data_IF_992268095856
#
_entry.id   IF_992268095856
#
_cell.length_a   1.000
_cell.length_b   1.000
_cell.length_c   1.000
_cell.angle_alpha   90.00
_cell.angle_beta   90.00
_cell.angle_gamma   90.00
#
_symmetry.space_group_name_H-M   'P 1'
#
loop_
_entity.id
_entity.type
_entity.pdbx_description
1 polymer ?
#
# COMPACT_ATOMS: atom_id res chain seq x y z
N UNK A 1 -6.45 -18.81 -10.31
CA UNK A 1 -5.24 -18.47 -9.53
C UNK A 1 -4.21 -17.60 -9.72
N UNK A 2 -3.92 -16.54 -8.94
CA UNK A 2 -2.20 -15.86 -9.05
C UNK A 2 -1.36 -16.68 -9.37
N UNK A 3 -0.51 -16.51 -10.33
CA UNK A 3 1.26 -16.85 -10.84
C UNK A 3 1.90 -15.91 -9.94
N UNK A 4 2.95 -16.69 -9.37
CA UNK A 4 4.44 -16.22 -8.85
C UNK A 4 4.81 -15.23 -10.34
N UNK A 5 4.13 -15.07 -11.53
CA UNK A 5 4.93 -13.97 -12.84
C UNK A 5 3.90 -13.09 -13.04
N UNK A 6 2.49 -13.00 -12.10
CA UNK A 6 1.73 -12.13 -12.49
C UNK A 6 2.03 -11.61 -11.04
N UNK A 7 1.94 -12.12 -9.78
CA UNK A 7 2.48 -11.02 -9.03
C UNK A 7 3.31 -10.33 -9.24
N UNK A 8 5.02 -10.81 -9.80
CA UNK A 8 5.72 -9.90 -9.97
C UNK A 8 5.54 -8.76 -10.87
N UNK A 9 4.47 -9.14 -11.60
CA UNK A 9 4.17 -7.99 -12.57
C UNK A 9 3.40 -7.23 -11.92
N UNK A 10 2.74 -7.67 -10.85
CA UNK A 10 1.33 -6.48 -10.13
C UNK A 10 2.27 -5.45 -9.06
N UNK A 11 3.21 -6.28 -8.63
CA UNK A 11 4.05 -5.07 -7.50
C UNK A 11 5.01 -3.75 -8.52
N UNK A 12 5.73 -4.48 -9.47
CA UNK A 12 6.76 -3.84 -10.19
C UNK A 12 5.14 -2.29 -10.96
N UNK A 13 4.29 -2.95 -11.52
CA UNK A 13 3.00 -1.82 -12.28
C UNK A 13 2.79 -0.75 -10.85
N UNK A 14 2.49 -1.58 -9.56
CA UNK A 14 2.03 -0.42 -8.43
C UNK A 14 3.29 0.26 -8.19
N UNK A 15 4.18 -0.38 -8.05
CA UNK A 15 5.90 0.34 -7.74
C UNK A 15 6.04 2.02 -9.04
N UNK A 16 5.48 1.77 -10.00
CA UNK A 16 5.56 2.37 -11.66
C UNK A 16 4.56 3.29 -11.16
N UNK A 17 3.29 2.90 -10.66
CA UNK A 17 2.13 3.91 -10.72
C UNK A 17 2.03 4.65 -9.45
N UNK A 18 2.66 4.31 -8.55
CA UNK A 18 3.26 5.24 -7.12
C UNK A 18 3.92 6.07 -8.09
N UNK A 19 4.99 6.04 -8.57
CA UNK A 19 6.28 7.07 -9.49
C UNK A 19 5.75 8.21 -9.86
N UNK A 20 4.23 7.73 -11.36
CA UNK A 20 3.74 8.47 -11.43
C UNK A 20 2.85 9.31 -10.60
N UNK A 21 2.09 9.10 -9.56
CA UNK A 21 1.43 9.58 -8.93
C UNK A 21 2.04 10.98 -8.10
N UNK A 22 2.74 10.28 -7.04
CA UNK A 22 4.01 10.85 -6.53
C UNK A 22 4.42 12.13 -7.63
N UNK A 23 5.09 12.09 -8.36
CA UNK A 23 5.82 12.77 -9.52
C UNK A 23 4.88 13.84 -9.87
N UNK A 24 3.07 13.86 -10.19
CA UNK A 24 2.10 14.55 -10.61
C UNK A 24 2.03 15.53 -9.55
N UNK A 25 2.08 14.75 -8.18
CA UNK A 25 1.39 15.65 -7.05
C UNK A 25 2.77 16.75 -6.76
N UNK A 26 3.84 16.37 -6.74
CA UNK A 26 5.24 17.01 -6.76
C UNK A 26 5.47 18.18 -7.75
N UNK A 27 4.79 18.30 -8.07
CA UNK A 27 4.68 19.02 -9.74
C UNK A 27 3.52 20.11 -10.16
N UNK A 28 2.95 20.29 -8.90
CA UNK A 28 1.38 21.01 -8.65
C UNK A 28 2.09 22.04 -8.27
N UNK A 29 1.75 23.21 -8.14
CA UNK A 29 2.18 24.97 -7.44
C UNK A 29 2.23 24.60 -5.93
N UNK A 30 2.63 25.21 -5.71
CA UNK A 30 3.01 25.57 -3.88
C UNK A 30 2.19 25.46 -3.10
N UNK A 31 1.68 24.50 -2.17
CA UNK A 31 0.47 24.42 -1.21
C UNK A 31 -0.72 23.61 -1.73
N UNK A 32 -0.57 23.46 -3.29
CA UNK A 32 -1.83 22.73 -3.68
C UNK A 32 -1.91 21.16 -3.12
N UNK A 33 -0.81 20.72 -3.19
CA UNK A 33 -0.82 18.72 -2.62
C UNK A 33 -1.39 19.19 -1.08
N UNK A 34 -1.52 20.41 -0.75
CA UNK A 34 -1.55 19.99 0.84
C UNK A 34 -3.24 20.87 1.19
N UNK A 35 -3.84 21.40 0.29
CA UNK A 35 -4.95 22.21 0.18
C UNK A 35 -5.83 21.47 0.67
N UNK A 36 -6.68 21.52 1.61
CA UNK A 36 -7.84 20.82 2.16
C UNK A 36 -9.05 21.15 1.10
N UNK A 37 -9.28 19.28 1.08
CA UNK A 37 -10.24 19.02 -0.33
C UNK A 37 -11.61 18.41 0.31
N UNK A 38 -12.57 18.41 -0.28
CA UNK A 38 -14.12 18.15 0.08
C UNK A 38 -13.62 16.59 -0.20
N UNK A 39 -12.63 15.60 0.56
CA UNK A 39 -12.66 14.13 0.26
C UNK A 39 -11.97 13.41 1.47
N UNK A 40 -12.27 11.85 1.41
CA UNK A 40 -12.31 11.13 2.87
C UNK A 40 -10.57 11.24 3.86
N UNK A 41 -9.59 12.06 2.98
CA UNK A 41 -8.88 12.33 4.38
C UNK A 41 -8.29 14.15 3.73
N UNK A 42 -7.86 15.13 4.24
CA UNK A 42 -8.03 16.28 4.07
C UNK A 42 -7.38 16.95 2.92
N UNK A 43 -6.02 16.02 2.23
CA UNK A 43 -5.68 16.60 1.70
C UNK A 43 -4.97 15.29 0.61
N UNK A 44 -4.47 15.52 -0.68
CA UNK A 44 -3.71 14.64 -1.45
C UNK A 44 -2.51 13.43 -0.75
N UNK A 45 -1.75 14.59 -0.26
CA UNK A 45 -0.65 14.12 0.46
C UNK A 45 -0.95 13.26 1.60
N UNK A 46 -2.18 13.45 2.05
CA UNK A 46 -2.92 12.28 3.71
C UNK A 46 -3.64 11.36 2.39
N UNK A 47 -4.04 11.30 1.25
CA UNK A 47 -4.76 10.35 0.91
C UNK A 47 -3.54 9.37 0.97
N UNK A 48 -2.25 10.02 0.06
CA UNK A 48 -1.04 9.13 -0.51
C UNK A 48 -0.81 8.44 1.05
N UNK A 49 -0.46 8.99 2.47
CA UNK A 49 -0.15 8.50 3.26
C UNK A 49 -0.56 7.25 3.81
N UNK A 50 -2.55 7.52 3.74
CA UNK A 50 -3.00 6.07 3.71
C UNK A 50 -2.99 4.91 2.97
N UNK A 51 -2.59 5.27 1.91
CA UNK A 51 -2.14 3.97 1.06
C UNK A 51 -0.54 3.43 1.50
N UNK A 52 -0.03 4.37 1.93
CA UNK A 52 1.42 4.14 2.89
C UNK A 52 0.98 3.32 3.62
N UNK A 53 0.28 3.83 5.00
CA UNK A 53 0.08 2.55 5.72
C UNK A 53 -0.84 1.36 5.97
N UNK A 54 -1.42 1.62 4.99
CA UNK A 54 -2.33 0.29 4.29
C UNK A 54 -1.13 -0.66 3.73
N UNK A 55 -0.28 0.04 2.89
CA UNK A 55 0.71 -1.52 2.29
C UNK A 55 1.64 -1.62 3.27
N UNK A 56 1.83 -1.22 5.10
CA UNK A 56 2.83 -1.71 5.92
C UNK A 56 1.73 -2.31 6.93
N UNK A 57 0.54 -2.41 6.95
CA UNK A 57 -0.46 -3.22 7.72
C UNK A 57 -0.91 -4.50 7.03
N UNK A 58 -0.60 -4.65 5.39
CA UNK A 58 -0.67 -5.71 4.98
C UNK A 58 0.74 -6.29 4.94
N UNK A 59 1.70 -5.63 4.75
CA UNK A 59 3.03 -6.14 5.10
C UNK A 59 3.59 -7.07 6.10
N UNK A 60 2.55 -6.57 7.56
CA UNK A 60 3.08 -7.23 8.73
C UNK A 60 2.34 -8.51 8.64
N UNK A 61 0.65 -8.35 7.85
CA UNK A 61 -0.34 -9.70 7.76
C UNK A 61 0.65 -10.74 7.03
N UNK A 62 1.44 -10.28 5.65
CA UNK A 62 1.86 -11.23 5.07
C UNK A 62 3.09 -11.88 5.79
N UNK A 63 3.55 -11.33 6.84
CA UNK A 63 4.77 -11.63 7.70
C UNK A 63 4.80 -12.33 9.12
N UNK A 64 3.32 -12.56 9.37
CA UNK A 64 2.64 -12.95 10.36
C UNK A 64 3.27 -12.36 12.11
N UNK A 65 2.83 -11.32 12.04
CA UNK A 65 3.47 -9.96 13.17
C UNK A 65 1.95 -8.91 12.89
N UNK A 66 2.07 -8.73 14.02
CA UNK A 66 1.19 -7.07 14.40
C UNK A 66 2.36 -5.73 13.81
N UNK A 67 0.96 -5.40 13.22
CA UNK A 67 1.25 -3.86 11.93
C UNK A 67 1.32 -2.40 13.37
N UNK A 68 0.71 -2.75 15.06
CA UNK A 68 0.92 -1.24 16.08
C UNK A 68 -0.06 -0.45 15.49
N UNK A 69 -0.60 -0.45 14.24
CA UNK A 69 -1.84 0.34 13.82
C UNK A 69 -3.09 0.17 14.64
N UNK A 70 -3.35 1.30 14.57
CA UNK A 70 -4.88 1.66 15.49
C UNK A 70 -5.91 2.23 14.64
N UNK A 71 -5.92 2.67 13.36
CA UNK A 71 -5.93 3.34 12.44
C UNK A 71 -5.42 3.31 10.94
N UNK A 72 -6.54 3.62 9.99
CA UNK A 72 -5.64 3.71 8.68
C UNK A 72 -5.17 4.28 8.03
N UNK A 73 -4.52 5.43 8.90
CA UNK A 73 -4.13 6.49 8.23
C UNK A 73 -3.30 6.66 9.95
N UNK A 74 -2.59 7.65 9.71
CA UNK A 74 -1.78 8.69 10.99
C UNK A 74 -2.79 9.72 11.05
N UNK A 75 -2.79 10.52 12.39
CA UNK A 75 -3.03 11.97 12.52
C UNK A 75 -2.34 13.01 11.03
N UNK A 76 -1.15 13.19 11.78
CA UNK A 76 -0.34 14.01 10.51
C UNK A 76 0.30 12.61 9.42
N UNK A 77 0.45 13.55 8.05
CA UNK A 77 1.33 12.91 7.45
C UNK A 77 2.84 13.54 7.33
N UNK A 78 3.74 12.62 7.09
CA UNK A 78 4.88 13.68 6.72
C UNK A 78 5.26 14.33 5.10
N UNK A 79 5.90 15.22 5.28
CA UNK A 79 6.34 15.82 3.78
C UNK A 79 6.01 15.54 2.47
N UNK A 80 5.51 15.04 1.57
CA UNK A 80 5.48 14.47 -0.04
C UNK A 80 7.03 13.76 -0.65
N UNK A 81 7.83 15.11 0.24
CA UNK A 81 8.94 14.04 -0.13
C UNK A 81 10.00 12.83 0.48
N UNK A 82 9.64 13.22 1.69
CA UNK A 82 9.73 11.85 3.23
C UNK A 82 9.20 10.90 2.69
N UNK A 83 7.59 11.13 2.32
CA UNK A 83 6.37 10.10 2.22
C UNK A 83 6.96 9.49 0.95
N UNK A 84 7.52 9.97 -0.23
CA UNK A 84 7.90 9.02 -1.29
C UNK A 84 8.95 8.20 -1.10
N UNK A 85 10.06 8.58 -0.45
CA UNK A 85 10.86 7.78 0.24
C UNK A 85 10.40 6.31 0.84
N UNK A 86 9.28 6.92 1.89
CA UNK A 86 9.02 5.54 2.74
C UNK A 86 7.98 5.04 1.34
N UNK A 87 7.39 5.09 0.72
CA UNK A 87 7.07 4.50 -0.46
C UNK A 87 7.67 3.74 -1.36
N UNK A 88 8.81 4.34 -1.76
CA UNK A 88 9.82 3.24 -2.77
C UNK A 88 10.24 2.55 -1.42
N UNK A 89 10.35 2.62 -0.18
CA UNK A 89 11.19 1.23 0.41
C UNK A 89 10.25 0.36 0.56
N UNK A 90 8.71 0.70 1.16
CA UNK A 90 7.65 -0.40 0.83
C UNK A 90 7.46 -0.47 -0.30
N UNK A 91 7.52 -0.23 -1.66
CA UNK A 91 7.14 -0.96 -2.54
C UNK A 91 7.95 -1.97 -3.21
N UNK A 92 9.44 -1.92 -3.21
CA UNK A 92 10.56 -2.35 -3.13
C UNK A 92 10.84 -3.41 -2.21
N UNK A 93 10.30 -3.61 -0.77
CA UNK A 93 9.75 -4.74 -0.36
C UNK A 93 8.48 -5.58 -0.98
N UNK A 94 7.87 -5.64 -1.69
CA UNK A 94 7.17 -5.84 -2.06
C UNK A 94 7.55 -6.50 -3.73
N UNK A 95 7.99 -6.05 -4.21
CA UNK A 95 8.90 -6.74 -5.48
C UNK A 95 10.07 -7.20 -4.93
N UNK A 96 10.32 -7.41 -3.95
CA UNK A 96 11.68 -8.51 -3.27
C UNK A 96 10.87 -9.54 -2.84
N UNK A 97 9.32 -9.48 -2.24
CA UNK A 97 8.92 -10.49 -1.79
C UNK A 97 7.83 -11.30 -2.84
N UNK A 98 7.93 -10.60 -4.14
CA UNK A 98 7.22 -11.38 -5.41
C UNK A 98 8.33 -11.72 -6.05
N UNK A 99 9.52 -11.82 -5.92
CA UNK A 99 10.30 -12.30 -6.66
C UNK A 99 10.87 -13.57 -5.79
N UNK A 100 10.31 -14.07 -4.28
CA UNK A 100 10.82 -14.60 -3.98
C UNK A 100 9.43 -16.03 -3.49
N UNK A 101 8.05 -15.33 -4.11
CA UNK A 101 7.15 -16.72 -3.58
C UNK A 101 6.69 -17.53 -4.82
N UNK A 102 6.45 -18.40 -4.39
CA UNK A 102 6.12 -19.28 -5.15
C UNK A 102 4.80 -19.57 -6.15
N UNK A 103 4.31 -20.32 -6.76
CA UNK A 103 2.70 -20.27 -7.24
C UNK A 103 1.80 -20.91 -5.53
N UNK A 104 2.63 -21.80 -5.53
CA UNK A 104 2.04 -23.05 -4.36
C UNK A 104 2.51 -21.93 -3.26
N UNK A 105 2.92 -20.86 -2.77
CA UNK A 105 2.21 -19.80 -1.36
C UNK A 105 1.70 -18.94 -1.90
N UNK A 106 1.42 -18.45 -3.00
CA UNK A 106 0.88 -17.35 -3.39
C UNK A 106 -1.04 -18.37 -2.79
N UNK A 107 -1.50 -19.53 -3.15
CA UNK A 107 -2.77 -19.95 -2.68
C UNK A 107 -2.89 -20.28 -1.06
N UNK A 108 -1.02 -19.99 0.04
CA UNK A 108 -1.39 -20.11 1.36
C UNK A 108 -2.35 -18.99 2.43
N UNK A 109 -3.45 -20.04 2.96
CA UNK A 109 -4.39 -18.60 3.34
C UNK A 109 -3.56 -17.91 4.65
N UNK A 110 -3.95 -16.94 4.92
CA UNK A 110 -3.17 -15.71 5.85
C UNK A 110 -4.62 -15.39 6.67
N UNK A 111 -4.43 -15.33 7.69
CA UNK A 111 -5.44 -15.07 8.89
C UNK A 111 -4.97 -13.82 9.40
N UNK A 112 -6.22 -13.16 9.40
CA UNK A 112 -5.40 -11.48 10.14
C UNK A 112 -6.60 -11.38 11.27
N UNK A 113 -6.39 -9.69 11.87
CA UNK A 113 -7.40 -9.28 12.28
C UNK A 113 -7.15 -7.55 11.52
N UNK A 114 -8.73 -7.24 11.25
CA UNK A 114 -9.02 -6.15 10.64
C UNK A 114 -8.78 -4.90 12.26
N UNK A 115 -8.34 -3.66 11.57
CA UNK A 115 -8.57 -2.34 12.46
C UNK A 115 -9.95 -2.49 12.99
N UNK A 116 -10.52 -2.47 14.04
CA UNK A 116 -12.05 -2.86 14.90
C UNK A 116 -12.05 -4.45 15.22
N UNK A 117 -11.05 -4.83 14.92
CA UNK A 117 -11.40 -6.37 16.02
C UNK A 117 -11.68 -7.58 14.87
N UNK A 118 -12.49 -7.30 13.87
CA UNK A 118 -13.07 -8.50 13.09
C UNK A 118 -11.88 -9.08 12.51
N UNK A 119 -12.17 -10.88 12.54
CA UNK A 119 -10.73 -11.56 12.37
C UNK A 119 -11.26 -11.62 10.55
N UNK A 120 -10.18 -11.57 9.62
CA UNK A 120 -10.52 -12.41 7.71
C UNK A 120 -9.58 -13.08 7.90
N UNK A 121 -9.59 -13.66 6.65
CA UNK A 121 -8.77 -14.57 6.23
C UNK A 121 -8.34 -14.38 4.27
N UNK A 122 -7.41 -14.58 4.07
CA UNK A 122 -7.32 -13.88 2.55
C UNK A 122 -6.07 -15.25 1.93
N UNK A 123 -6.16 -15.44 0.91
CA UNK A 123 -5.20 -16.43 0.53
C UNK A 123 -3.68 -15.08 0.01
N UNK A 124 -2.39 -15.30 0.14
CA UNK A 124 -1.02 -14.25 -0.22
C UNK A 124 -1.63 -13.27 -1.72
N UNK A 125 -1.79 -14.29 -2.59
CA UNK A 125 -2.06 -14.12 -4.28
C UNK A 125 -3.78 -12.44 -3.78
N UNK A 126 -4.58 -12.86 -3.22
CA UNK A 126 -6.13 -11.96 -2.75
C UNK A 126 -5.10 -10.80 -2.21
N UNK A 127 -4.16 -10.67 -0.75
CA UNK A 127 -3.84 -9.73 -0.50
C UNK A 127 -2.65 -8.85 -1.41
N UNK A 128 -2.32 -9.74 -2.35
CA UNK A 128 -1.39 -8.78 -3.20
C UNK A 128 -2.71 -8.09 -3.92
N UNK A 129 -3.33 -8.54 -4.81
CA UNK A 129 -4.26 -8.26 -5.58
C UNK A 129 -5.19 -7.02 -4.72
N UNK A 130 -5.63 -7.30 -3.62
CA UNK A 130 -6.19 -6.38 -2.53
C UNK A 130 -5.66 -5.12 -2.09
N UNK A 131 -3.98 -4.78 -2.32
CA UNK A 131 -3.06 -3.87 -2.18
C UNK A 131 -2.56 -2.86 -3.32
N UNK A 132 -2.66 -3.83 -4.51
CA UNK A 132 -2.93 -3.01 -6.08
C UNK A 132 -4.13 -2.49 -5.99
N UNK A 133 -5.32 -3.26 -5.93
CA UNK A 133 -6.79 -2.14 -6.22
C UNK A 133 -7.37 -0.99 -5.63
N UNK A 134 -6.05 -1.56 -4.13
CA UNK A 134 -6.59 -0.24 -3.05
C UNK A 134 -5.80 0.45 -3.39
N UNK A 135 -4.73 0.56 -3.81
CA UNK A 135 -4.05 1.87 -4.36
C UNK A 135 -4.23 2.27 -5.55
N UNK A 136 -5.01 1.24 -6.12
CA UNK A 136 -5.96 2.23 -7.73
C UNK A 136 -6.78 2.94 -7.61
N UNK A 137 -7.27 2.53 -6.68
CA UNK A 137 -8.78 2.79 -6.27
C UNK A 137 -8.56 4.14 -5.38
N UNK A 138 -7.17 4.97 -4.95
CA UNK A 138 -7.23 6.17 -4.08
C UNK A 138 -6.18 7.11 -4.84
N UNK A 139 -5.52 5.84 -5.98
CA UNK A 139 -4.66 7.35 -6.75
C UNK A 139 -5.59 7.83 -7.85
#
# INVERSE_FOLDING_TARGET
>A
MLTAKTARMLARYNHWANRVMFDAVAALPPGEAEKERKSLFRNMVHTLNHNYVIDLIWQAHLEGRDHGFTARNTREHPPLGELWKKQQAIDDWYIAWSDRVSDAALDERVEFTLIGGNRGAMTRGEILLHIVNHTSYHR
#
